data_IF_123114717477
#
_entry.id   IF_123114717477
#
_cell.length_a   1.000
_cell.length_b   1.000
_cell.length_c   1.000
_cell.angle_alpha   90.00
_cell.angle_beta   90.00
_cell.angle_gamma   90.00
#
_symmetry.space_group_name_H-M   'P 1'
#
loop_
_entity.id
_entity.type
_entity.pdbx_description
1 polymer ?
#
# COMPACT_ATOMS: atom_id res chain seq x y z
N UNK A 1 -19.06 39.13 42.98
CA UNK A 1 -18.36 38.70 44.10
C UNK A 1 -18.57 37.49 44.76
N UNK A 2 -18.64 36.14 44.42
CA UNK A 2 -18.75 34.96 44.68
C UNK A 2 -18.27 34.17 44.00
N UNK A 3 -17.07 33.43 44.76
CA UNK A 3 -15.89 32.12 44.03
C UNK A 3 -16.70 31.19 43.78
N UNK A 4 -16.30 30.75 42.88
CA UNK A 4 -15.88 29.09 41.97
C UNK A 4 -15.22 28.81 43.23
N UNK A 5 -15.85 27.45 43.53
CA UNK A 5 -15.28 26.18 44.55
C UNK A 5 -13.98 25.08 43.50
N UNK A 6 -12.79 25.62 43.68
CA UNK A 6 -11.64 24.82 43.51
C UNK A 6 -12.25 23.57 43.99
N UNK A 7 -12.62 22.11 43.09
CA UNK A 7 -12.50 20.77 44.27
C UNK A 7 -11.53 19.50 42.98
N UNK A 8 -10.35 19.62 43.96
CA UNK A 8 -10.15 18.27 43.45
C UNK A 8 -9.74 17.09 42.23
N UNK A 9 -8.68 17.51 41.48
CA UNK A 9 -7.71 16.71 41.24
C UNK A 9 -7.47 15.81 41.64
N UNK A 10 -8.04 14.78 41.08
CA UNK A 10 -7.25 13.19 41.87
C UNK A 10 -5.77 12.80 40.91
N UNK A 11 -5.08 12.56 41.53
CA UNK A 11 -3.98 12.39 40.81
C UNK A 11 -3.81 11.16 39.55
N UNK A 12 -5.03 10.21 39.73
CA UNK A 12 -5.10 9.55 38.48
C UNK A 12 -5.37 10.46 37.48
N UNK A 13 -6.95 11.07 37.23
CA UNK A 13 -7.20 12.29 36.23
C UNK A 13 -6.15 12.80 35.62
N UNK A 14 -4.87 12.84 36.17
CA UNK A 14 -3.72 13.68 35.59
C UNK A 14 -2.60 12.96 34.66
N UNK A 15 -2.91 12.04 35.42
CA UNK A 15 -1.88 10.68 34.69
C UNK A 15 -2.59 9.73 33.37
N UNK A 16 -3.74 10.37 33.38
CA UNK A 16 -4.96 9.87 32.27
C UNK A 16 -5.13 10.85 31.17
N UNK A 17 -4.82 12.11 31.47
CA UNK A 17 -4.65 13.36 30.71
C UNK A 17 -3.52 13.35 30.16
N UNK A 18 -2.62 13.06 31.16
CA UNK A 18 -0.80 12.78 30.14
C UNK A 18 -0.65 11.74 29.21
N UNK A 19 -1.40 10.37 29.62
CA UNK A 19 -1.12 9.26 28.94
C UNK A 19 -2.42 9.03 27.28
N UNK A 20 -3.13 10.41 27.58
CA UNK A 20 -4.06 10.76 26.66
C UNK A 20 -3.52 11.71 25.39
N UNK A 21 -3.03 12.49 26.06
CA UNK A 21 -1.94 13.46 25.19
C UNK A 21 -0.54 12.64 24.52
N UNK A 22 -0.09 11.88 25.37
CA UNK A 22 0.98 10.99 24.71
C UNK A 22 0.93 10.53 23.41
N UNK A 23 -0.62 9.52 23.57
CA UNK A 23 -1.09 8.37 23.04
C UNK A 23 -1.53 9.45 22.04
N UNK A 24 -2.41 10.58 21.69
CA UNK A 24 -2.59 11.49 20.64
C UNK A 24 -1.42 12.01 20.07
N UNK A 25 -0.28 12.61 20.13
CA UNK A 25 0.59 13.08 19.58
C UNK A 25 1.59 11.52 18.89
N UNK A 26 1.43 10.89 19.38
CA UNK A 26 2.16 9.44 18.63
C UNK A 26 1.10 9.05 17.68
N UNK A 27 -0.33 9.27 17.85
CA UNK A 27 -1.53 9.14 16.98
C UNK A 27 -0.71 9.80 15.56
N UNK A 28 -0.96 11.25 15.84
CA UNK A 28 -0.92 12.18 14.90
C UNK A 28 0.94 11.99 14.53
N UNK A 29 1.86 11.62 14.81
CA UNK A 29 3.40 11.75 14.04
C UNK A 29 3.14 9.85 13.30
N UNK A 30 2.45 9.09 13.10
CA UNK A 30 1.97 8.09 12.53
C UNK A 30 1.37 8.25 11.75
N UNK A 31 0.06 9.32 11.48
CA UNK A 31 -0.37 9.69 10.87
C UNK A 31 0.39 10.60 9.73
N UNK A 32 1.33 10.87 10.07
CA UNK A 32 1.72 12.60 9.18
C UNK A 32 2.83 11.20 8.08
N UNK A 33 3.39 10.36 9.10
CA UNK A 33 4.15 9.20 7.82
C UNK A 33 3.44 8.61 7.22
N UNK A 34 2.45 7.86 7.36
CA UNK A 34 1.37 7.26 6.52
C UNK A 34 1.02 8.22 4.89
N UNK A 35 1.10 9.49 5.87
CA UNK A 35 0.38 11.13 4.64
C UNK A 35 1.45 10.73 3.52
N UNK A 36 2.51 11.41 4.35
CA UNK A 36 4.03 11.39 3.40
C UNK A 36 4.22 10.23 2.34
N UNK A 37 3.67 8.92 2.71
CA UNK A 37 4.43 8.38 1.80
C UNK A 37 2.82 8.13 1.02
N UNK A 38 1.90 8.19 1.37
CA UNK A 38 0.44 8.23 0.21
C UNK A 38 0.93 9.14 -0.84
N UNK A 39 1.32 10.62 -0.32
CA UNK A 39 1.44 11.56 -1.34
C UNK A 39 2.96 11.65 -2.04
N UNK A 40 3.74 10.87 -1.59
CA UNK A 40 4.25 10.82 -2.42
C UNK A 40 4.15 10.07 -3.73
N UNK A 41 4.04 8.81 -2.96
CA UNK A 41 3.39 7.64 -4.17
C UNK A 41 2.37 8.81 -4.87
N UNK A 42 1.58 9.61 -4.27
CA UNK A 42 0.37 10.07 -5.59
C UNK A 42 1.53 11.45 -6.56
N UNK A 43 2.08 11.87 -5.87
CA UNK A 43 2.98 12.81 -6.98
C UNK A 43 3.54 11.91 -7.74
N UNK A 44 4.55 10.58 -7.48
CA UNK A 44 5.19 10.10 -8.50
C UNK A 44 3.98 9.64 -9.31
N UNK A 45 2.70 9.69 -9.29
CA UNK A 45 1.98 8.75 -10.15
C UNK A 45 1.23 9.73 -11.34
N UNK A 46 0.84 11.03 -10.68
CA UNK A 46 0.84 12.30 -11.26
C UNK A 46 1.70 12.97 -12.18
N UNK A 47 2.99 13.01 -11.77
CA UNK A 47 3.89 13.34 -12.77
C UNK A 47 3.98 12.47 -13.83
N UNK A 48 4.44 11.23 -13.68
CA UNK A 48 3.80 9.68 -14.80
C UNK A 48 2.96 9.58 -15.23
N UNK A 49 1.66 9.88 -15.03
CA UNK A 49 0.54 10.46 -15.94
C UNK A 49 0.65 11.63 -17.02
N UNK A 50 1.02 12.81 -15.93
CA UNK A 50 1.17 13.43 -16.79
C UNK A 50 2.38 13.86 -18.26
N UNK A 51 3.49 12.96 -17.71
CA UNK A 51 4.49 12.60 -18.70
C UNK A 51 4.23 11.71 -19.77
N UNK A 52 3.23 10.66 -19.48
CA UNK A 52 2.65 9.61 -20.36
C UNK A 52 1.65 10.26 -21.32
N UNK A 53 0.69 11.48 -20.85
CA UNK A 53 -0.04 12.04 -21.19
C UNK A 53 0.63 13.24 -22.46
N UNK A 54 1.54 13.80 -22.04
CA UNK A 54 2.11 14.90 -22.59
C UNK A 54 2.86 14.04 -24.01
N UNK A 55 3.47 12.77 -23.61
CA UNK A 55 4.07 12.17 -24.79
C UNK A 55 3.25 11.33 -25.80
N UNK A 56 2.24 10.96 -25.38
CA UNK A 56 1.46 10.55 -26.51
C UNK A 56 0.60 11.83 -27.31
N UNK A 57 0.50 12.78 -26.91
CA UNK A 57 -0.26 14.27 -27.66
C UNK A 57 1.05 14.27 -28.73
N UNK A 58 2.28 14.85 -28.38
CA UNK A 58 3.43 15.11 -29.08
C UNK A 58 3.68 14.20 -30.29
N UNK A 59 2.83 12.67 -30.26
CA UNK A 59 2.84 12.11 -31.40
C UNK A 59 2.06 11.84 -32.26
N UNK A 60 1.02 13.30 -32.49
CA UNK A 60 0.17 13.27 -33.40
C UNK A 60 0.85 13.24 -34.80
N UNK A 61 1.21 12.72 -35.63
CA UNK A 61 1.24 13.03 -37.28
C UNK A 61 0.40 13.47 -37.52
N UNK A 62 -0.30 14.82 -38.48
CA UNK A 62 -1.26 15.11 -39.15
C UNK A 62 -0.34 15.40 -40.72
N UNK A 63 -0.69 14.30 -41.66
CA UNK A 63 0.40 14.17 -42.78
C UNK A 63 -0.44 15.11 -43.30
N UNK A 64 0.15 16.09 -44.34
CA UNK A 64 -0.45 16.98 -45.48
C UNK A 64 -0.47 15.93 -46.60
N UNK A 65 -1.40 16.53 -47.51
CA UNK A 65 -2.35 15.88 -48.39
C UNK A 65 -1.35 15.28 -49.40
N UNK A 66 0.08 15.81 -49.86
CA UNK A 66 0.84 15.18 -50.83
C UNK A 66 2.00 14.40 -49.82
N UNK A 67 1.87 14.65 -49.13
CA UNK A 67 3.26 14.16 -47.84
C UNK A 67 3.08 12.47 -47.56
N UNK A 68 1.76 11.85 -47.80
CA UNK A 68 1.55 10.80 -47.74
C UNK A 68 2.19 9.75 -48.45
N UNK A 69 2.63 9.87 -49.67
CA UNK A 69 3.31 8.78 -50.82
C UNK A 69 4.96 9.00 -50.99
N UNK A 70 5.69 10.10 -50.35
CA UNK A 70 6.91 10.53 -50.36
C UNK A 70 7.91 10.30 -48.82
N UNK A 71 7.51 10.53 -47.82
CA UNK A 71 7.94 10.78 -46.22
C UNK A 71 7.63 9.42 -45.16
N UNK A 72 8.15 8.48 -45.28
CA UNK A 72 8.28 7.76 -44.00
C UNK A 72 8.32 8.69 -42.79
N UNK A 73 7.07 8.18 -41.85
CA UNK A 73 6.88 8.97 -40.92
C UNK A 73 7.81 8.63 -39.65
N UNK A 74 8.68 9.86 -39.42
CA UNK A 74 10.04 9.24 -38.00
C UNK A 74 9.29 8.61 -37.03
N UNK A 75 9.30 7.21 -37.16
CA UNK A 75 9.06 6.82 -36.04
C UNK A 75 10.55 6.27 -35.66
N UNK A 76 11.11 6.15 -34.12
CA UNK A 76 11.82 5.75 -33.49
C UNK A 76 11.23 4.40 -32.75
N UNK A 77 10.75 3.07 -33.61
CA UNK A 77 10.37 1.52 -32.28
C UNK A 77 11.25 1.79 -30.94
N UNK A 78 12.52 1.41 -31.38
CA UNK A 78 13.25 1.13 -29.75
C UNK A 78 13.51 2.44 -29.23
N UNK A 79 13.28 3.86 -29.56
CA UNK A 79 12.93 4.68 -28.19
C UNK A 79 11.26 5.08 -27.66
N UNK A 80 10.53 4.54 -28.39
CA UNK A 80 9.25 4.94 -28.19
C UNK A 80 8.72 3.73 -27.08
N UNK A 81 9.01 2.31 -27.86
CA UNK A 81 9.15 1.29 -26.92
C UNK A 81 9.72 1.24 -25.41
N UNK A 82 10.67 1.59 -25.43
CA UNK A 82 11.59 1.77 -23.94
C UNK A 82 10.88 3.17 -23.00
N UNK A 83 10.41 4.07 -23.69
CA UNK A 83 9.94 5.39 -23.24
C UNK A 83 8.54 4.48 -22.86
N UNK A 84 7.54 3.75 -23.30
CA UNK A 84 6.36 3.32 -22.80
C UNK A 84 5.93 2.50 -21.87
N UNK A 85 7.11 1.36 -21.66
CA UNK A 85 7.40 0.84 -20.94
C UNK A 85 7.82 1.01 -19.66
N UNK A 86 8.65 2.48 -19.86
CA UNK A 86 8.99 2.79 -18.31
C UNK A 86 7.78 4.11 -18.20
N UNK A 87 7.57 4.28 -18.40
CA UNK A 87 6.15 5.24 -18.16
C UNK A 87 4.59 4.22 -17.58
N UNK A 88 4.90 2.70 -17.89
CA UNK A 88 3.99 1.88 -17.89
C UNK A 88 4.40 1.29 -16.13
N UNK A 89 5.61 1.33 -15.93
CA UNK A 89 6.20 0.66 -14.89
C UNK A 89 5.99 1.59 -13.64
N UNK A 90 6.66 3.40 -13.98
CA UNK A 90 6.69 3.92 -12.85
C UNK A 90 4.76 3.99 -12.68
N UNK A 91 4.02 4.52 -13.63
CA UNK A 91 2.72 4.14 -13.26
C UNK A 91 1.28 3.47 -12.68
N UNK A 92 2.37 1.95 -12.90
CA UNK A 92 1.53 0.69 -12.06
C UNK A 92 2.28 0.60 -10.73
N UNK A 93 3.82 1.18 -10.61
CA UNK A 93 4.11 0.88 -8.99
C UNK A 93 3.54 2.32 -8.34
N UNK A 94 3.63 3.06 -8.94
CA UNK A 94 2.89 4.69 -8.12
C UNK A 94 1.63 4.45 -8.10
N UNK A 95 0.72 3.82 -8.86
CA UNK A 95 -0.61 3.59 -8.82
C UNK A 95 -0.97 2.56 -7.66
N UNK A 96 -0.07 1.01 -7.73
CA UNK A 96 -0.43 0.38 -6.56
C UNK A 96 -0.06 0.86 -5.26
N UNK A 97 1.50 1.65 -5.43
CA UNK A 97 1.38 1.98 -4.02
C UNK A 97 0.49 3.23 -3.45
N UNK A 98 -0.61 4.31 -4.67
CA UNK A 98 -0.97 5.04 -3.72
C UNK A 98 -2.41 4.42 -3.18
N UNK A 99 -2.60 3.31 -3.61
CA UNK A 99 -4.02 2.39 -3.78
C UNK A 99 -3.55 1.72 -1.95
N UNK A 100 -2.30 0.61 -1.88
CA UNK A 100 -2.40 0.76 -0.79
C UNK A 100 -1.94 1.92 0.51
N UNK A 101 -0.98 2.53 0.10
CA UNK A 101 -0.48 3.78 1.32
C UNK A 101 -2.19 4.53 1.12
N UNK A 102 -2.98 4.58 0.42
CA UNK A 102 -4.15 5.31 0.40
C UNK A 102 -4.83 4.15 1.38
N UNK A 103 -5.15 3.12 0.95
CA UNK A 103 -5.96 2.29 1.78
C UNK A 103 -5.67 2.13 3.54
N UNK A 104 -3.89 2.09 3.53
CA UNK A 104 -3.47 1.65 4.66
C UNK A 104 -4.36 3.71 5.66
N UNK A 105 -3.85 4.44 4.85
CA UNK A 105 -4.06 5.59 5.71
C UNK A 105 -5.94 5.40 5.78
N UNK A 106 -6.99 5.36 5.19
CA UNK A 106 -8.09 5.79 5.29
C UNK A 106 -8.74 4.75 6.50
N UNK A 107 -8.17 3.47 6.46
CA UNK A 107 -8.17 2.03 7.53
C UNK A 107 -7.76 2.06 8.75
N UNK A 108 -6.85 3.32 9.15
CA UNK A 108 -5.82 4.16 9.86
C UNK A 108 -4.97 2.29 10.10
N UNK A 109 -4.18 1.86 9.67
CA UNK A 109 -4.17 0.60 9.35
C UNK A 109 -2.32 0.78 9.68
N UNK A 110 -1.34 0.37 10.95
CA UNK A 110 -0.24 0.43 11.11
C UNK A 110 0.49 -1.08 11.34
N UNK A 111 0.05 -1.75 11.35
CA UNK A 111 0.81 -3.48 11.31
C UNK A 111 0.23 -4.45 9.87
N UNK A 112 1.48 -4.65 9.40
CA UNK A 112 0.76 -5.76 8.53
C UNK A 112 0.22 -7.15 8.54
N UNK A 113 -0.22 -7.57 9.84
CA UNK A 113 -1.37 -8.67 9.85
C UNK A 113 -3.27 -7.62 10.02
N UNK A 114 -2.76 -6.40 10.65
CA UNK A 114 -4.63 -5.51 10.57
C UNK A 114 -4.68 -5.35 9.41
N UNK A 115 -3.18 -5.24 8.36
CA UNK A 115 -3.81 -4.32 6.91
C UNK A 115 -3.95 -6.25 5.92
N UNK A 116 -3.79 -7.05 6.12
CA UNK A 116 -4.16 -8.59 5.43
C UNK A 116 -5.59 -8.69 5.52
N UNK A 117 -5.88 -8.72 7.05
CA UNK A 117 -7.01 -8.61 7.79
C UNK A 117 -8.08 -7.54 7.26
N UNK A 118 -8.13 -6.67 7.07
CA UNK A 118 -8.84 -5.39 6.74
C UNK A 118 -8.96 -5.86 4.84
N UNK A 119 -8.29 -6.18 4.23
CA UNK A 119 -7.88 -6.08 2.88
C UNK A 119 -8.78 -7.07 2.70
N UNK A 120 -8.34 -8.37 3.21
CA UNK A 120 -9.37 -9.79 3.26
C UNK A 120 -11.09 -9.54 3.56
N UNK A 121 -11.31 -8.58 4.54
CA UNK A 121 -12.46 -8.00 4.91
C UNK A 121 -13.01 -7.47 3.48
N UNK A 122 -12.78 -6.41 3.02
CA UNK A 122 -12.82 -5.54 1.59
C UNK A 122 -12.86 -6.46 1.01
N UNK A 123 -12.12 -7.58 0.52
CA UNK A 123 -12.12 -8.22 -0.69
C UNK A 123 -13.26 -9.20 -0.50
N UNK A 124 -13.98 -9.97 0.32
CA UNK A 124 -14.49 -10.97 0.51
C UNK A 124 -15.88 -10.75 1.43
N UNK A 125 -16.09 -9.28 1.83
CA UNK A 125 -17.05 -9.19 2.60
C UNK A 125 -17.11 -9.79 3.65
N UNK A 126 -17.91 -9.18 4.71
CA UNK A 126 -18.18 -9.37 6.06
C UNK A 126 -18.67 -10.89 6.19
N UNK A 127 -19.33 -11.91 5.55
CA UNK A 127 -19.73 -12.90 6.23
C UNK A 127 -18.42 -14.10 5.54
N UNK A 128 -17.46 -13.74 4.31
CA UNK A 128 -16.76 -14.66 3.81
C UNK A 128 -15.42 -14.69 4.86
N UNK A 129 -15.41 -13.71 5.48
CA UNK A 129 -13.83 -13.48 6.16
C UNK A 129 -14.60 -13.61 7.88
N UNK A 130 -15.92 -14.09 8.13
CA UNK A 130 -15.70 -15.16 9.25
C UNK A 130 -15.91 -16.54 9.29
N UNK A 131 -16.10 -17.05 7.86
CA UNK A 131 -15.79 -18.10 7.50
C UNK A 131 -14.17 -18.46 7.33
N UNK A 132 -13.32 -17.83 6.61
CA UNK A 132 -12.40 -18.13 6.82
C UNK A 132 -11.45 -17.97 8.11
N UNK A 133 -11.90 -16.73 9.05
CA UNK A 133 -11.05 -17.09 10.00
C UNK A 133 -11.69 -17.75 10.97
N UNK A 134 -13.15 -18.46 11.02
CA UNK A 134 -13.08 -19.79 11.15
C UNK A 134 -12.39 -20.77 11.15
N UNK A 135 -12.09 -20.98 9.64
CA UNK A 135 -11.45 -22.04 9.23
C UNK A 135 -9.79 -21.44 9.69
N UNK A 136 -9.18 -20.36 9.34
CA UNK A 136 -8.16 -20.88 10.05
C UNK A 136 -7.59 -20.74 11.21
N UNK A 137 -8.79 -20.34 12.39
CA UNK A 137 -8.49 -20.62 13.58
C UNK A 137 -8.64 -22.51 13.37
N UNK A 138 -9.65 -22.96 12.81
CA UNK A 138 -9.98 -24.59 12.94
C UNK A 138 -8.62 -25.31 12.05
N UNK A 139 -7.78 -24.31 11.69
CA UNK A 139 -6.36 -25.29 10.62
C UNK A 139 -5.37 -25.23 12.12
N UNK A 140 -5.32 -23.98 12.65
CA UNK A 140 -4.37 -23.78 13.82
C UNK A 140 -4.81 -24.67 14.91
N UNK A 141 -5.49 -25.42 15.32
CA UNK A 141 -6.39 -25.86 16.26
C UNK A 141 -6.17 -27.27 15.95
N UNK A 142 -6.41 -27.44 14.57
CA UNK A 142 -5.97 -28.95 14.46
C UNK A 142 -4.93 -28.93 14.15
N UNK A 143 -4.44 -30.70 15.05
CA UNK A 143 -2.90 -31.27 14.87
C UNK A 143 -2.36 -30.98 13.02
N UNK A 144 -1.09 -30.43 12.88
CA UNK A 144 -0.95 -30.40 11.60
C UNK A 144 -0.98 -31.86 10.88
N UNK A 145 -1.37 -32.25 10.46
CA UNK A 145 -1.31 -33.93 9.44
C UNK A 145 0.10 -34.20 9.51
N UNK A 146 0.17 -35.60 9.96
CA UNK A 146 1.69 -35.69 10.19
C UNK A 146 2.98 -35.59 8.80
N UNK A 147 2.34 -35.70 7.51
CA UNK A 147 3.00 -35.55 6.35
C UNK A 147 3.05 -34.44 6.14
N UNK A 148 2.26 -33.38 6.93
CA UNK A 148 2.87 -31.88 6.43
C UNK A 148 3.59 -30.97 7.49
N UNK A 149 4.26 -31.75 8.50
CA UNK A 149 5.05 -31.37 9.20
C UNK A 149 6.58 -31.87 8.56
N UNK A 150 6.37 -32.80 8.36
CA UNK A 150 7.67 -33.50 7.65
C UNK A 150 8.05 -32.79 6.68
N UNK A 151 7.28 -31.97 5.52
CA UNK A 151 7.46 -31.57 4.41
C UNK A 151 7.60 -30.15 4.97
N UNK A 152 7.46 -29.56 5.86
CA UNK A 152 7.94 -28.56 6.54
C UNK A 152 9.34 -28.28 6.71
N UNK A 153 9.59 -29.70 7.79
CA UNK A 153 11.23 -30.12 8.71
C UNK A 153 12.03 -30.12 7.50
N UNK A 154 11.81 -30.38 6.28
CA UNK A 154 12.21 -30.88 5.12
C UNK A 154 12.76 -29.46 4.56
N UNK A 155 11.66 -28.24 4.22
CA UNK A 155 11.49 -27.45 3.33
C UNK A 155 12.45 -26.22 4.48
N UNK A 156 12.33 -26.30 5.47
CA UNK A 156 12.99 -25.70 6.67
C UNK A 156 14.72 -25.80 6.31
N UNK A 157 14.96 -27.70 6.58
CA UNK A 157 16.44 -27.93 6.47
C UNK A 157 16.64 -27.91 5.12
N UNK A 158 16.43 -27.63 4.01
CA UNK A 158 16.89 -27.35 2.58
C UNK A 158 17.21 -25.57 3.07
N UNK A 159 16.09 -24.73 3.33
CA UNK A 159 16.08 -23.42 3.56
C UNK A 159 18.08 -23.18 4.36
N UNK A 160 17.90 -23.87 5.61
CA UNK A 160 19.05 -23.43 6.22
C UNK A 160 20.57 -24.22 5.15
N UNK A 161 20.22 -25.03 4.82
CA UNK A 161 21.48 -26.31 4.07
C UNK A 161 22.38 -24.61 3.12
N UNK A 162 20.66 -24.31 2.60
CA UNK A 162 20.99 -23.11 1.24
C UNK A 162 22.15 -21.73 1.76
N UNK A 163 21.69 -21.18 3.13
CA UNK A 163 22.15 -20.17 4.18
C UNK A 163 23.32 -20.55 4.54
N UNK A 164 24.38 -21.96 4.48
CA UNK A 164 25.04 -21.78 5.17
C UNK A 164 26.37 -21.95 4.10
N UNK A 165 25.96 -22.09 2.65
CA UNK A 165 26.81 -22.27 1.39
C UNK A 165 27.41 -20.82 0.97
#
# INVERSE_FOLDING_TARGET
MSTLPQSCETPESIISLEKLSAFSDEYKSRRRQQMLRFFGASILTLITARLAFHNIKTRKYVPTLFQNNYKIPPFSYQKESLSALAYGTFFSVGGFGMLIFGGCWMANISTLPEFSYKLRCALLGEEGMRELYGREQTLKMNPMDKDTKEILDLIENAFDSSKKK
#
